data_IF_010549029221
#
_entry.id   IF_010549029221
#
_cell.length_a   1.000
_cell.length_b   1.000
_cell.length_c   1.000
_cell.angle_alpha   90.00
_cell.angle_beta   90.00
_cell.angle_gamma   90.00
#
_symmetry.space_group_name_H-M   'P 1'
#
loop_
_entity.id
_entity.type
_entity.pdbx_description
1 polymer ?
#
# COMPACT_ATOMS: atom_id res chain seq x y z
N UNK A 1 31.87 5.50 -77.71
CA UNK A 1 29.94 4.53 -77.64
C UNK A 1 30.27 3.35 -76.75
N UNK A 2 29.83 2.91 -75.62
CA UNK A 2 30.10 1.65 -74.43
C UNK A 2 28.83 2.45 -73.53
N UNK A 3 28.23 1.68 -73.45
CA UNK A 3 27.25 1.46 -72.66
C UNK A 3 27.31 0.76 -70.89
N UNK A 4 27.37 1.42 -70.00
CA UNK A 4 28.17 0.55 -68.89
C UNK A 4 26.57 0.21 -67.95
N UNK A 5 26.40 -1.17 -67.81
CA UNK A 5 25.44 -1.09 -67.11
C UNK A 5 25.27 -1.27 -65.61
N UNK A 6 25.02 -0.61 -65.05
CA UNK A 6 25.29 -0.95 -63.37
C UNK A 6 24.39 -1.92 -62.78
N UNK A 7 24.78 -2.88 -62.32
CA UNK A 7 23.76 -3.81 -61.21
C UNK A 7 23.80 -3.43 -59.94
N UNK A 8 22.72 -2.83 -59.79
CA UNK A 8 22.52 -2.31 -57.98
C UNK A 8 21.78 -3.54 -57.48
N UNK A 9 22.96 -4.43 -56.95
CA UNK A 9 22.34 -5.37 -55.40
C UNK A 9 21.94 -4.74 -54.10
N UNK A 10 20.72 -5.10 -53.88
CA UNK A 10 19.73 -4.23 -52.99
C UNK A 10 20.13 -5.80 -51.64
N UNK A 11 21.12 -5.39 -50.99
CA UNK A 11 21.42 -5.81 -49.57
C UNK A 11 19.99 -5.55 -48.93
N UNK A 12 19.72 -6.57 -48.30
CA UNK A 12 18.51 -6.80 -47.21
C UNK A 12 19.25 -6.70 -45.86
N UNK A 13 19.02 -5.71 -45.04
CA UNK A 13 19.75 -5.40 -44.05
C UNK A 13 18.65 -5.97 -42.76
N UNK A 14 19.02 -7.25 -42.50
CA UNK A 14 18.13 -8.12 -41.58
C UNK A 14 18.14 -7.53 -40.26
N UNK A 15 17.76 -6.63 -39.61
CA UNK A 15 18.19 -6.30 -38.12
C UNK A 15 17.35 -6.85 -37.08
N UNK A 16 18.49 -8.05 -37.05
CA UNK A 16 17.88 -8.95 -35.26
C UNK A 16 17.81 -8.23 -34.58
N UNK A 17 16.11 -7.79 -34.07
CA UNK A 17 16.10 -7.06 -32.70
C UNK A 17 16.60 -8.73 -31.69
N UNK A 18 17.74 -8.44 -31.25
CA UNK A 18 18.24 -9.10 -29.99
C UNK A 18 17.58 -8.43 -28.93
N UNK A 19 16.12 -9.14 -28.48
CA UNK A 19 15.17 -8.46 -27.23
C UNK A 19 16.59 -8.89 -26.17
N UNK A 20 16.64 -7.64 -25.12
CA UNK A 20 16.97 -7.77 -24.30
C UNK A 20 16.15 -8.51 -22.99
N UNK A 21 15.92 -9.79 -22.65
CA UNK A 21 15.74 -10.33 -21.87
C UNK A 21 16.17 -10.01 -20.99
N UNK A 22 15.86 -9.44 -19.78
CA UNK A 22 16.07 -9.31 -18.35
C UNK A 22 16.46 -11.06 -17.95
N UNK A 23 17.87 -11.14 -17.62
CA UNK A 23 17.98 -12.24 -16.48
C UNK A 23 17.58 -11.94 -15.20
N UNK A 24 16.79 -12.97 -14.41
CA UNK A 24 15.98 -13.58 -13.72
C UNK A 24 15.44 -12.74 -12.86
N UNK A 25 14.19 -12.23 -13.41
CA UNK A 25 12.97 -12.53 -12.39
C UNK A 25 11.98 -13.32 -12.10
N UNK A 26 12.15 -14.53 -12.80
CA UNK A 26 11.17 -15.95 -13.23
C UNK A 26 11.51 -16.91 -12.26
N UNK A 27 13.05 -16.62 -11.79
CA UNK A 27 13.61 -17.87 -10.77
C UNK A 27 13.08 -17.14 -9.62
N UNK A 28 13.24 -15.89 -9.51
CA UNK A 28 13.29 -15.74 -7.92
C UNK A 28 11.56 -15.40 -6.96
N UNK A 29 10.62 -15.49 -8.33
CA UNK A 29 9.38 -15.70 -8.30
C UNK A 29 9.01 -16.99 -8.10
N UNK A 30 9.48 -17.35 -8.81
CA UNK A 30 9.12 -19.30 -8.39
C UNK A 30 9.87 -19.56 -7.36
N UNK A 31 10.82 -19.28 -6.72
CA UNK A 31 11.19 -19.32 -5.61
C UNK A 31 10.10 -19.15 -3.88
N UNK A 32 10.12 -18.07 -4.55
CA UNK A 32 8.94 -17.10 -3.42
C UNK A 32 7.49 -17.75 -3.40
N UNK A 33 6.95 -18.41 -4.70
CA UNK A 33 5.74 -19.10 -4.90
C UNK A 33 5.66 -20.76 -4.18
N UNK A 34 7.01 -21.53 -4.56
CA UNK A 34 7.12 -22.53 -3.45
C UNK A 34 7.33 -22.30 -2.14
N UNK A 35 8.08 -21.60 -1.53
CA UNK A 35 8.30 -20.95 -0.20
C UNK A 35 7.02 -20.75 0.22
N UNK A 36 5.90 -19.90 -0.06
CA UNK A 36 4.78 -19.43 0.36
C UNK A 36 4.18 -20.85 0.13
N UNK A 37 4.13 -21.70 -0.98
CA UNK A 37 2.86 -22.40 -1.31
C UNK A 37 3.19 -23.84 0.25
N UNK A 38 4.31 -23.86 0.20
CA UNK A 38 5.44 -24.97 1.50
C UNK A 38 4.68 -24.95 2.77
N UNK A 39 4.64 -22.95 3.04
CA UNK A 39 4.19 -22.44 4.30
C UNK A 39 2.93 -22.67 4.99
N UNK A 40 1.79 -22.01 3.67
CA UNK A 40 0.37 -22.43 3.85
C UNK A 40 -0.04 -24.06 3.42
N UNK A 41 0.92 -24.75 3.12
CA UNK A 41 0.85 -26.29 3.20
C UNK A 41 1.27 -27.07 4.81
N UNK A 42 1.71 -26.06 5.27
CA UNK A 42 2.05 -26.81 6.71
C UNK A 42 1.17 -25.55 8.29
N UNK A 43 0.34 -24.81 7.68
CA UNK A 43 -0.33 -23.97 8.20
C UNK A 43 -1.93 -24.59 8.70
N UNK A 44 -2.34 -24.45 9.60
CA UNK A 44 -3.71 -25.05 10.48
C UNK A 44 -4.63 -23.66 9.36
N UNK A 45 -5.82 -24.13 9.56
CA UNK A 45 -7.24 -23.58 9.33
C UNK A 45 -6.81 -22.01 10.53
N UNK A 46 -6.95 -21.93 11.65
CA UNK A 46 -6.39 -21.52 12.49
C UNK A 46 -5.24 -20.23 12.28
N UNK A 47 -4.21 -20.86 12.12
CA UNK A 47 -3.20 -19.69 11.83
C UNK A 47 -3.36 -19.14 10.40
N UNK A 48 -3.99 -19.78 9.65
CA UNK A 48 -4.14 -19.20 8.42
C UNK A 48 -5.14 -17.95 8.74
N UNK A 49 -5.94 -17.79 9.19
CA UNK A 49 -7.35 -16.89 9.66
C UNK A 49 -6.51 -16.39 10.88
N UNK A 50 -5.53 -16.36 11.79
CA UNK A 50 -4.74 -15.37 12.90
C UNK A 50 -3.74 -14.38 11.85
N UNK A 51 -3.41 -15.08 10.21
CA UNK A 51 -2.80 -14.04 9.43
C UNK A 51 -3.68 -12.97 9.11
N UNK A 52 -4.72 -13.23 9.29
CA UNK A 52 -5.97 -12.14 8.23
C UNK A 52 -6.01 -11.23 10.14
N UNK A 53 -5.82 -11.54 11.17
CA UNK A 53 -5.85 -10.45 12.38
C UNK A 53 -5.28 -9.80 12.41
N UNK A 54 -5.32 -8.23 12.82
CA UNK A 54 -4.75 -6.99 13.15
C UNK A 54 -5.62 -5.94 14.17
N UNK A 55 -5.43 -6.93 15.56
CA UNK A 55 -5.83 -5.84 16.18
C UNK A 55 -5.10 -4.08 16.40
N UNK A 56 -5.79 -3.55 17.00
CA UNK A 56 -4.53 -2.29 17.59
C UNK A 56 -4.36 -2.94 19.03
N UNK A 57 -2.79 -2.28 18.61
CA UNK A 57 -1.84 -2.31 20.22
C UNK A 57 -1.95 -1.80 21.32
N UNK A 58 -3.16 -0.77 21.21
CA UNK A 58 -3.08 0.23 22.40
C UNK A 58 -3.29 -0.62 23.73
N UNK A 59 -3.27 -1.37 24.61
CA UNK A 59 -2.92 -2.42 25.66
C UNK A 59 -1.38 -2.46 25.82
N UNK A 60 -0.89 -2.42 24.61
CA UNK A 60 0.11 -2.86 25.20
C UNK A 60 1.08 -1.72 26.25
N UNK A 61 0.11 -0.26 26.34
CA UNK A 61 1.07 0.94 26.46
C UNK A 61 1.45 0.73 28.10
N UNK A 62 1.75 -0.14 28.83
CA UNK A 62 2.16 0.00 30.11
C UNK A 62 3.62 -1.31 30.15
N UNK A 63 4.81 -1.00 30.48
CA UNK A 63 5.93 -1.41 30.91
C UNK A 63 5.65 -2.54 31.43
N UNK A 64 6.42 -3.99 30.81
CA UNK A 64 6.09 -5.19 30.62
C UNK A 64 4.98 -6.00 30.17
N UNK A 65 5.07 -6.73 29.04
CA UNK A 65 3.65 -6.89 28.32
C UNK A 65 3.42 -8.28 29.40
N UNK A 66 2.40 -7.50 30.24
CA UNK A 66 1.13 -8.24 31.66
C UNK A 66 0.18 -7.66 30.69
N UNK A 67 -0.08 -8.21 29.49
CA UNK A 67 -1.70 -8.01 28.52
C UNK A 67 -1.38 -9.86 28.22
N UNK A 68 -1.62 -10.73 29.15
CA UNK A 68 -1.57 -12.06 29.02
C UNK A 68 -2.24 -12.68 27.79
N UNK A 69 -3.19 -12.02 27.42
CA UNK A 69 -3.91 -12.11 26.37
C UNK A 69 -3.53 -11.80 25.06
N UNK A 70 -2.73 -10.91 24.49
CA UNK A 70 -1.81 -10.60 23.26
C UNK A 70 -0.68 -11.16 23.50
N UNK A 71 -0.34 -11.71 24.06
CA UNK A 71 1.18 -12.69 24.21
C UNK A 71 0.41 -13.82 24.10
N UNK A 72 -0.67 -14.31 24.65
CA UNK A 72 -0.95 -15.97 24.01
C UNK A 72 -1.54 -16.12 22.75
N UNK A 73 -2.35 -15.03 22.31
CA UNK A 73 -2.24 -14.69 20.54
C UNK A 73 -1.33 -14.66 19.75
N UNK A 74 -0.34 -14.36 20.26
CA UNK A 74 0.87 -14.21 19.46
C UNK A 74 1.59 -15.52 18.99
N UNK A 75 1.38 -16.54 20.56
CA UNK A 75 2.13 -17.75 20.61
C UNK A 75 1.49 -18.64 19.70
N UNK A 76 -0.08 -18.51 20.19
CA UNK A 76 -1.24 -19.26 19.42
C UNK A 76 -1.19 -19.19 17.88
N UNK A 77 -0.58 -17.53 17.34
CA UNK A 77 -0.79 -17.75 15.87
C UNK A 77 -1.66 -17.27 15.84
N UNK A 78 -2.64 -16.65 16.18
CA UNK A 78 -3.83 -15.97 16.19
C UNK A 78 -3.88 -14.81 15.56
N UNK A 79 -2.56 -13.89 15.62
CA UNK A 79 -2.23 -12.20 15.05
C UNK A 79 -1.38 -12.72 13.78
N UNK A 80 -1.61 -12.06 12.64
CA UNK A 80 -0.48 -11.33 11.75
C UNK A 80 0.26 -10.35 11.79
N UNK A 81 -0.11 -9.35 12.68
CA UNK A 81 0.33 -7.83 12.76
C UNK A 81 -0.56 -7.08 13.91
N UNK A 82 0.00 -6.02 14.13
CA UNK A 82 -0.42 -5.14 15.13
C UNK A 82 -0.67 -3.78 14.53
N UNK A 83 -1.65 -2.72 14.92
CA UNK A 83 -1.37 -0.94 14.13
C UNK A 83 -1.49 -0.02 15.81
N UNK A 84 -1.18 1.04 15.04
CA UNK A 84 -0.66 2.29 16.99
C UNK A 84 -0.05 1.35 17.78
N UNK A 85 1.47 0.57 17.82
CA UNK A 85 1.87 0.29 18.57
C UNK A 85 3.41 1.13 18.26
N UNK A 86 3.97 1.78 19.21
CA UNK A 86 5.26 2.53 19.20
C UNK A 86 5.97 1.92 20.24
N UNK A 87 7.63 2.23 20.01
CA UNK A 87 8.65 1.97 21.13
C UNK A 87 9.10 0.39 20.25
N UNK A 88 10.70 0.70 20.51
CA UNK A 88 11.23 -0.30 19.45
C UNK A 88 11.61 -1.50 20.60
N UNK A 89 11.72 -1.68 21.44
CA UNK A 89 11.44 -2.49 22.81
C UNK A 89 10.61 -3.81 23.04
N UNK A 90 8.72 -2.85 22.88
CA UNK A 90 7.92 -3.22 22.76
C UNK A 90 7.63 -4.09 21.57
N UNK A 91 7.93 -3.52 20.10
CA UNK A 91 8.05 -3.97 19.15
C UNK A 91 8.87 -5.05 18.70
N UNK A 92 10.10 -5.37 19.26
CA UNK A 92 11.34 -6.09 19.52
C UNK A 92 10.63 -7.75 19.99
N UNK A 93 9.94 -7.09 21.35
CA UNK A 93 9.78 -8.03 22.42
C UNK A 93 8.67 -8.85 21.53
N UNK A 94 7.68 -8.26 20.83
CA UNK A 94 6.37 -9.07 20.28
C UNK A 94 7.06 -9.79 19.30
N UNK A 95 7.92 -9.40 17.84
CA UNK A 95 8.32 -10.22 16.66
C UNK A 95 9.19 -11.08 17.73
N UNK A 96 9.82 -11.17 18.76
CA UNK A 96 10.40 -12.19 19.30
C UNK A 96 9.82 -13.08 19.64
N UNK A 97 8.56 -13.34 20.24
CA UNK A 97 7.48 -14.21 20.40
C UNK A 97 7.10 -14.69 19.04
N UNK A 98 6.62 -14.09 18.40
CA UNK A 98 5.66 -14.20 17.04
C UNK A 98 7.33 -15.50 16.38
N UNK A 99 8.46 -14.91 15.83
CA UNK A 99 9.47 -16.12 15.32
C UNK A 99 9.99 -16.68 16.14
N UNK A 100 10.55 -17.02 17.97
CA UNK A 100 11.34 -17.80 18.30
C UNK A 100 9.93 -18.94 19.31
N UNK A 101 8.75 -18.16 19.54
CA UNK A 101 7.93 -18.65 20.54
C UNK A 101 6.86 -19.62 19.63
N UNK A 102 6.39 -19.35 18.20
CA UNK A 102 5.27 -19.71 17.71
C UNK A 102 5.83 -20.83 16.61
N UNK A 103 5.23 -21.65 16.33
CA UNK A 103 5.15 -23.51 15.49
C UNK A 103 6.04 -22.97 14.01
N UNK A 104 5.74 -21.70 13.60
CA UNK A 104 5.69 -21.64 12.29
C UNK A 104 6.95 -20.41 11.99
N UNK A 105 6.97 -19.70 12.96
CA UNK A 105 7.89 -18.64 13.27
C UNK A 105 7.56 -17.04 12.37
N UNK A 106 6.66 -16.90 12.03
CA UNK A 106 6.12 -16.03 10.79
C UNK A 106 5.96 -14.76 11.57
N UNK A 107 7.40 -13.38 11.04
CA UNK A 107 7.17 -12.76 12.17
C UNK A 107 5.73 -11.83 11.75
N UNK A 108 5.77 -10.71 12.41
CA UNK A 108 4.07 -9.15 12.78
C UNK A 108 4.56 -8.15 11.32
N UNK A 109 3.66 -7.97 11.10
CA UNK A 109 3.28 -7.03 10.32
C UNK A 109 3.07 -5.73 11.06
N UNK A 110 3.99 -4.59 11.59
CA UNK A 110 3.59 -3.74 12.33
C UNK A 110 3.06 -1.86 11.60
N UNK A 111 1.74 -1.91 11.92
CA UNK A 111 1.45 -0.88 11.41
C UNK A 111 1.13 0.61 12.15
N UNK A 112 1.31 1.83 10.71
CA UNK A 112 0.87 2.92 11.80
C UNK A 112 0.32 3.94 10.77
N UNK A 113 -0.43 5.10 11.88
CA UNK A 113 -0.92 6.60 10.42
C UNK A 113 0.56 7.00 10.30
N UNK A 114 1.77 7.04 9.45
CA UNK A 114 2.82 8.09 9.13
C UNK A 114 2.35 8.62 8.07
N UNK A 115 1.24 9.60 8.20
CA UNK A 115 0.84 10.60 6.89
C UNK A 115 1.65 11.92 6.44
N UNK A 116 2.24 12.42 7.93
CA UNK A 116 2.85 13.78 7.02
C UNK A 116 4.30 13.96 8.31
N UNK A 117 4.93 12.72 8.30
CA UNK A 117 6.11 12.80 9.23
C UNK A 117 5.59 11.86 10.55
N UNK A 118 6.73 10.75 11.55
CA UNK A 118 6.92 10.55 12.62
C UNK A 118 6.89 10.99 13.14
N UNK A 119 8.29 11.26 13.78
CA UNK A 119 9.12 11.84 14.61
C UNK A 119 9.45 13.50 14.19
N UNK A 120 9.81 13.66 12.75
CA UNK A 120 9.77 14.65 12.15
C UNK A 120 8.52 15.44 11.93
N UNK A 121 7.86 16.09 12.23
CA UNK A 121 6.51 16.89 11.89
C UNK A 121 6.97 17.53 10.21
N UNK A 122 6.23 17.45 9.23
CA UNK A 122 5.91 17.71 8.39
C UNK A 122 4.58 18.48 8.22
N UNK A 123 4.73 19.53 6.96
CA UNK A 123 2.74 20.18 6.96
C UNK A 123 2.45 18.86 6.46
N UNK A 124 1.06 19.25 6.54
CA UNK A 124 -0.18 17.96 6.47
C UNK A 124 -0.24 18.24 4.64
N UNK A 125 -0.60 16.84 4.22
CA UNK A 125 -0.48 16.95 2.95
C UNK A 125 -1.38 17.30 1.98
N UNK A 126 -2.61 18.08 2.40
CA UNK A 126 -2.99 19.18 1.55
C UNK A 126 -2.18 20.75 1.39
N UNK A 127 -1.51 21.08 2.33
CA UNK A 127 -0.46 22.26 2.28
C UNK A 127 0.96 21.51 1.48
N UNK A 128 1.22 20.43 1.75
CA UNK A 128 2.56 19.76 0.97
C UNK A 128 1.90 19.61 -0.93
N UNK A 129 0.80 19.40 -1.15
CA UNK A 129 0.02 19.17 -2.38
C UNK A 129 0.81 20.67 -3.38
N UNK A 130 0.08 21.90 -2.49
CA UNK A 130 0.00 23.44 -2.70
C UNK A 130 1.70 23.91 -3.27
N UNK A 131 2.71 22.88 -2.96
CA UNK A 131 4.12 23.18 -3.30
C UNK A 131 4.27 22.72 -4.61
N UNK A 132 3.25 21.43 -5.30
CA UNK A 132 3.30 21.06 -6.40
C UNK A 132 4.79 20.24 -6.66
N UNK A 133 5.66 19.94 -6.09
CA UNK A 133 7.46 19.44 -5.44
C UNK A 133 6.89 18.31 -5.08
N UNK A 134 7.11 17.03 -6.19
CA UNK A 134 6.88 15.69 -6.31
C UNK A 134 8.11 14.96 -5.55
N UNK A 135 9.23 15.82 -5.20
CA UNK A 135 10.41 15.48 -5.24
C UNK A 135 10.60 15.86 -3.59
N UNK A 136 10.12 16.94 -3.29
CA UNK A 136 10.04 17.43 -1.81
C UNK A 136 9.32 16.34 -1.41
N UNK A 137 8.48 15.72 -1.41
CA UNK A 137 6.72 15.06 -0.78
C UNK A 137 7.93 13.38 -1.07
N UNK A 138 8.62 12.88 -1.68
CA UNK A 138 9.43 11.81 -2.03
C UNK A 138 10.38 11.70 -0.95
N UNK A 139 11.41 12.59 -0.65
CA UNK A 139 12.05 13.13 0.40
C UNK A 139 11.70 13.30 2.03
N UNK A 140 10.48 13.87 2.35
CA UNK A 140 9.63 13.37 3.24
C UNK A 140 9.03 12.40 3.59
N UNK A 141 8.16 11.59 2.80
CA UNK A 141 7.79 10.33 3.08
C UNK A 141 9.44 9.11 3.21
N UNK A 142 10.62 9.73 2.58
CA UNK A 142 11.54 8.37 2.82
C UNK A 142 12.30 9.01 4.36
N UNK A 143 12.25 10.26 4.83
CA UNK A 143 12.46 10.95 5.82
C UNK A 143 11.60 9.85 6.98
N UNK A 144 10.74 9.98 6.93
CA UNK A 144 9.13 9.61 7.80
C UNK A 144 9.23 8.07 7.96
N UNK A 145 9.69 7.04 6.94
CA UNK A 145 9.75 6.04 6.46
C UNK A 145 11.36 5.93 7.23
N UNK A 146 12.26 6.30 7.41
CA UNK A 146 13.75 6.30 8.45
C UNK A 146 13.14 6.09 9.60
N UNK A 147 12.78 7.22 9.63
CA UNK A 147 12.24 7.10 11.47
C UNK A 147 11.45 6.27 12.28
N UNK A 148 10.36 5.52 11.05
CA UNK A 148 9.02 4.95 11.39
C UNK A 148 9.70 3.29 11.48
N UNK A 149 10.82 3.31 10.32
CA UNK A 149 11.27 1.84 10.17
C UNK A 149 12.39 1.95 12.20
N UNK A 150 12.70 3.03 12.12
CA UNK A 150 13.97 3.16 13.31
C UNK A 150 13.24 2.62 14.88
N UNK A 151 12.08 2.74 14.54
CA UNK A 151 11.24 2.17 15.27
C UNK A 151 10.58 0.79 15.55
N UNK A 152 10.77 0.36 14.49
CA UNK A 152 10.42 -1.21 14.30
C UNK A 152 8.63 -1.40 13.24
N UNK A 153 8.34 0.01 13.23
CA UNK A 153 7.17 -0.02 11.89
C UNK A 153 7.36 -0.46 10.55
N UNK A 154 7.22 -1.18 9.74
CA UNK A 154 7.12 -1.93 8.62
C UNK A 154 5.92 -1.82 7.75
N UNK A 155 4.95 -0.88 7.86
CA UNK A 155 3.68 -0.69 6.90
C UNK A 155 3.18 1.08 7.76
N UNK A 156 2.46 1.52 6.53
CA UNK A 156 2.30 2.80 6.46
C UNK A 156 0.70 2.52 6.21
N UNK A 157 -0.15 3.21 7.25
CA UNK A 157 -1.17 3.55 6.23
C UNK A 157 -1.77 5.10 5.26
N UNK A 158 -0.63 5.44 4.96
CA UNK A 158 -0.54 6.49 3.78
C UNK A 158 0.16 5.88 2.32
N UNK A 159 -0.65 6.44 1.42
CA UNK A 159 -1.00 7.78 1.42
C UNK A 159 -2.56 8.01 1.63
N UNK A 160 -3.04 8.99 1.83
CA UNK A 160 -4.81 9.09 1.33
C UNK A 160 -4.75 9.91 0.41
N UNK A 161 -5.34 9.69 -0.57
CA UNK A 161 -5.46 10.43 -1.58
C UNK A 161 -6.83 9.95 -2.36
N UNK A 162 -7.69 10.48 -1.49
CA UNK A 162 -9.75 10.72 -1.63
C UNK A 162 -9.28 12.22 -2.03
N UNK A 163 -9.80 12.55 -3.68
CA UNK A 163 -10.39 13.55 -4.00
C UNK A 163 -11.70 14.00 -3.02
N UNK A 164 -11.66 14.68 -2.81
CA UNK A 164 -12.36 15.57 -1.92
C UNK A 164 -12.82 16.98 -2.50
N UNK A 165 -14.15 17.06 -3.26
CA UNK A 165 -14.64 18.08 -3.48
C UNK A 165 -15.90 18.88 -3.11
N UNK A 166 -16.03 18.59 -2.12
CA UNK A 166 -16.73 18.83 -0.54
C UNK A 166 -16.25 19.33 0.55
N UNK A 167 -15.65 20.62 1.49
CA UNK A 167 -14.96 20.92 1.39
C UNK A 167 -15.25 20.84 3.33
N UNK A 168 -16.67 20.48 3.10
CA UNK A 168 -17.08 19.81 4.47
C UNK A 168 -16.65 18.84 5.15
N UNK A 169 -16.12 18.02 4.15
CA UNK A 169 -15.67 16.54 4.82
C UNK A 169 -14.79 16.93 5.52
N UNK A 170 -14.53 16.01 6.69
CA UNK A 170 -13.80 16.79 7.83
C UNK A 170 -12.31 16.06 7.62
N UNK A 171 -12.47 15.03 6.69
CA UNK A 171 -10.69 14.51 6.10
C UNK A 171 -9.83 15.34 4.72
N UNK A 172 -10.37 16.31 4.69
CA UNK A 172 -9.57 16.93 3.11
C UNK A 172 -8.34 17.39 3.69
N UNK A 173 -7.99 17.60 4.94
CA UNK A 173 -6.00 18.11 4.89
C UNK A 173 -5.52 16.43 4.93
N UNK A 174 -5.81 15.93 4.99
CA UNK A 174 -5.16 14.40 4.94
C UNK A 174 -4.52 13.88 3.52
N UNK A 175 -5.61 14.41 2.35
CA UNK A 175 -5.61 14.38 0.99
C UNK A 175 -4.52 15.60 0.23
N UNK A 176 -4.51 15.18 -1.01
CA UNK A 176 -4.14 16.17 -2.14
C UNK A 176 -4.49 17.15 -2.41
N UNK A 177 -5.60 17.13 -2.77
CA UNK A 177 -7.06 18.13 -3.01
C UNK A 177 -7.77 17.85 -3.70
N UNK A 178 -8.74 18.45 -4.79
CA UNK A 178 -9.60 17.94 -5.29
C UNK A 178 -8.82 17.82 -6.85
N UNK A 179 -7.52 18.01 -7.51
CA UNK A 179 -7.34 17.57 -8.88
C UNK A 179 -6.80 16.18 -9.22
N UNK A 180 -7.21 15.21 -10.37
CA UNK A 180 -6.79 14.05 -10.14
C UNK A 180 -5.68 13.65 -10.77
N UNK A 181 -5.13 14.94 -11.74
CA UNK A 181 -3.79 14.90 -12.14
C UNK A 181 -2.46 15.23 -10.75
N UNK A 182 -2.65 15.99 -10.23
CA UNK A 182 -2.02 16.74 -8.91
C UNK A 182 -2.37 15.51 -8.08
N UNK A 183 -3.20 14.55 -7.77
CA UNK A 183 -3.56 13.64 -6.75
C UNK A 183 -2.58 12.47 -7.05
N UNK A 184 -2.65 11.95 -8.40
CA UNK A 184 -1.87 10.61 -9.01
C UNK A 184 -0.23 11.04 -8.92
N UNK A 185 0.20 12.26 -8.86
CA UNK A 185 1.28 12.59 -9.33
C UNK A 185 2.08 12.48 -8.09
N UNK A 186 1.39 13.18 -6.61
CA UNK A 186 1.47 13.36 -4.89
C UNK A 186 1.42 11.73 -4.78
N UNK A 187 0.08 10.69 -5.29
CA UNK A 187 0.04 9.19 -4.48
C UNK A 187 1.85 8.30 -5.14
N UNK A 188 1.87 8.60 -6.50
CA UNK A 188 3.16 8.03 -6.36
C UNK A 188 4.21 8.60 -5.80
N UNK A 189 4.28 10.08 -5.49
CA UNK A 189 5.66 10.57 -4.63
C UNK A 189 6.00 9.96 -3.30
N UNK A 190 4.88 9.66 -2.45
CA UNK A 190 4.68 9.18 -1.53
C UNK A 190 4.61 7.56 -1.40
N UNK A 191 4.30 6.76 -2.53
CA UNK A 191 4.46 5.58 -2.45
C UNK A 191 6.35 5.32 -3.08
N UNK A 192 6.66 5.91 -3.69
CA UNK A 192 8.36 6.12 -3.85
C UNK A 192 9.11 6.38 -2.82
N UNK A 193 8.66 7.06 -1.90
CA UNK A 193 9.23 7.73 -0.68
C UNK A 193 8.94 6.51 0.09
N UNK A 194 7.89 6.04 0.99
CA UNK A 194 7.89 5.07 1.85
C UNK A 194 8.75 4.03 1.00
N UNK A 195 8.62 3.15 -0.02
CA UNK A 195 8.83 2.11 -0.21
C UNK A 195 10.41 2.10 -1.00
N UNK A 196 10.48 3.17 -1.05
CA UNK A 196 12.54 3.31 -1.90
C UNK A 196 12.22 2.44 -2.68
N UNK A 197 13.94 1.46 -2.39
CA UNK A 197 13.79 0.68 -3.94
C UNK A 197 12.80 -0.91 -3.89
N UNK A 198 11.86 -0.99 -3.15
CA UNK A 198 11.01 -1.82 -3.42
C UNK A 198 11.42 -2.67 -2.23
N UNK A 199 11.41 -1.68 -1.01
CA UNK A 199 11.54 -2.81 0.17
C UNK A 199 12.55 -3.21 0.62
N UNK A 200 13.38 -3.45 -0.19
CA UNK A 200 14.70 -4.13 0.26
C UNK A 200 15.58 -3.13 1.05
N UNK A 201 15.59 -2.15 1.57
CA UNK A 201 16.24 -1.73 2.52
C UNK A 201 15.53 -1.73 4.01
N UNK A 202 16.22 -1.53 5.11
CA UNK A 202 15.81 -1.66 6.44
C UNK A 202 15.30 -0.37 6.80
N UNK A 203 15.13 0.46 6.29
CA UNK A 203 14.74 1.74 6.44
C UNK A 203 13.48 2.09 4.93
N UNK A 204 13.28 1.15 4.78
CA UNK A 204 12.02 1.52 3.83
C UNK A 204 10.75 0.45 4.35
N UNK A 205 9.45 1.24 3.96
CA UNK A 205 8.05 0.44 4.95
C UNK A 205 7.16 0.47 3.73
N UNK A 206 6.45 -0.25 4.08
CA UNK A 206 5.11 -0.78 2.77
C UNK A 206 4.07 0.71 3.43
N UNK A 207 3.70 1.25 1.96
CA UNK A 207 2.68 1.84 1.49
C UNK A 207 1.41 1.51 1.47
N UNK A 208 0.31 1.99 1.86
CA UNK A 208 -0.95 1.42 1.98
C UNK A 208 -1.57 2.61 1.47
N UNK A 209 -2.31 2.86 0.26
CA UNK A 209 -2.78 3.64 -0.35
C UNK A 209 -4.04 3.69 0.25
N UNK A 210 -5.52 4.72 0.05
CA UNK A 210 -6.38 5.11 0.99
C UNK A 210 -7.21 5.81 0.62
N UNK A 211 -8.63 5.55 1.18
CA UNK A 211 -9.58 4.41 0.98
C UNK A 211 -10.17 3.59 -0.02
N UNK A 212 -9.72 3.25 -0.26
CA UNK A 212 -10.23 2.52 -2.20
C UNK A 212 -12.09 2.08 -2.17
N UNK A 213 -12.44 2.95 -2.43
CA UNK A 213 -12.30 4.16 -3.26
C UNK A 213 -13.67 4.89 -2.94
N UNK A 214 -13.48 6.22 -3.58
CA UNK A 214 -14.33 7.09 -3.39
C UNK A 214 -14.62 7.54 -2.39
N UNK A 215 -14.04 7.61 -1.15
CA UNK A 215 -14.30 8.33 0.23
C UNK A 215 -14.78 9.99 0.65
N UNK A 216 -13.93 10.11 -0.25
CA UNK A 216 -13.85 11.83 -0.22
C UNK A 216 -15.32 12.33 -1.08
N UNK A 217 -15.56 11.50 -1.85
CA UNK A 217 -17.19 11.85 -2.27
C UNK A 217 -18.36 11.73 -2.20
N UNK A 218 -18.27 11.64 -0.60
CA UNK A 218 -19.23 10.63 -0.13
C UNK A 218 -20.19 12.12 -0.01
N UNK A 219 -21.87 11.57 0.27
CA UNK A 219 -22.77 12.45 -0.15
C UNK A 219 -23.20 13.69 0.98
N UNK A 220 -23.46 14.89 0.22
CA UNK A 220 -23.60 16.23 1.39
C UNK A 220 -22.43 16.31 2.14
N UNK A 221 -20.75 15.35 1.98
CA UNK A 221 -19.65 15.89 2.64
C UNK A 221 -19.62 15.12 4.03
N UNK A 222 -20.64 14.10 4.17
CA UNK A 222 -20.56 13.79 5.47
C UNK A 222 -19.64 12.33 5.22
N UNK A 223 -18.86 12.39 6.67
CA UNK A 223 -17.93 11.09 6.98
C UNK A 223 -19.07 9.47 7.01
N UNK A 224 -18.48 8.65 5.95
CA UNK A 224 -19.29 6.97 6.34
C UNK A 224 -20.34 7.11 5.49
N UNK A 225 -20.87 8.04 4.53
CA UNK A 225 -22.35 8.05 3.96
C UNK A 225 -21.47 7.61 2.60
N UNK A 226 -22.88 7.16 1.99
CA UNK A 226 -23.33 6.84 0.59
C UNK A 226 -22.41 7.51 -0.46
N UNK A 227 -22.10 6.92 -1.92
CA UNK A 227 -21.20 7.44 -3.52
C UNK A 227 -22.50 7.04 -4.18
N UNK A 228 -23.10 7.61 -5.16
CA UNK A 228 -23.45 7.01 -6.06
C UNK A 228 -23.13 8.19 -7.31
N UNK A 229 -22.16 7.24 -8.29
CA UNK A 229 -21.85 8.21 -9.60
C UNK A 229 -21.73 7.33 -10.49
N UNK A 230 -21.59 7.87 -11.86
CA UNK A 230 -21.03 6.74 -12.70
C UNK A 230 -19.32 6.65 -13.08
N UNK A 231 -19.61 5.53 -13.73
CA UNK A 231 -18.05 5.04 -13.72
C UNK A 231 -17.51 5.97 -14.73
N UNK A 232 -17.81 6.66 -15.48
CA UNK A 232 -17.25 7.43 -16.42
C UNK A 232 -16.60 8.64 -15.29
N UNK A 233 -17.26 9.28 -14.72
CA UNK A 233 -17.27 10.22 -13.22
C UNK A 233 -15.40 9.66 -12.41
N UNK A 234 -15.85 8.24 -12.15
CA UNK A 234 -14.97 7.62 -11.34
C UNK A 234 -13.62 7.54 -12.16
N UNK A 235 -13.69 7.07 -13.38
CA UNK A 235 -12.26 6.58 -13.78
C UNK A 235 -11.44 7.97 -14.31
N UNK A 236 -12.10 9.15 -14.74
CA UNK A 236 -11.53 10.61 -14.90
C UNK A 236 -11.06 11.53 -13.69
N UNK A 237 -11.93 11.31 -12.59
CA UNK A 237 -11.34 12.42 -11.48
C UNK A 237 -11.32 10.97 -10.22
N UNK A 238 -11.85 10.56 -9.69
CA UNK A 238 -11.41 9.80 -8.41
C UNK A 238 -11.02 8.47 -8.30
N UNK A 239 -10.41 7.88 -8.97
CA UNK A 239 -9.78 6.66 -9.32
C UNK A 239 -8.36 7.12 -10.09
N UNK A 240 -8.30 8.26 -10.29
CA UNK A 240 -6.89 8.47 -10.59
C UNK A 240 -5.85 8.41 -9.75
N UNK A 241 -5.73 9.26 -8.60
CA UNK A 241 -4.82 9.35 -7.57
C UNK A 241 -4.85 7.17 -7.11
N UNK A 242 -5.45 6.90 -7.34
CA UNK A 242 -5.07 4.88 -7.08
C UNK A 242 -4.77 4.65 -7.46
N UNK A 243 -4.74 4.87 -9.31
CA UNK A 243 -4.01 3.87 -10.09
C UNK A 243 -2.73 4.79 -10.10
N UNK A 244 -2.84 6.22 -9.63
CA UNK A 244 -0.81 6.87 -9.60
C UNK A 244 -0.25 5.72 -8.70
N UNK A 245 -0.75 5.87 -7.41
CA UNK A 245 -0.21 4.49 -6.59
C UNK A 245 0.28 3.09 -6.85
N UNK A 246 -0.73 2.21 -7.92
CA UNK A 246 -0.39 1.55 -8.05
C UNK A 246 0.48 1.19 -9.19
N UNK A 247 0.45 2.32 -10.11
CA UNK A 247 1.68 2.23 -10.96
C UNK A 247 2.92 2.72 -10.31
N UNK A 248 2.68 3.02 -9.22
CA UNK A 248 4.12 3.26 -8.39
C UNK A 248 4.44 2.32 -7.79
N UNK A 249 3.61 1.19 -7.66
CA UNK A 249 3.93 -0.40 -6.53
C UNK A 249 4.13 -0.23 -5.51
N UNK A 250 2.47 0.47 -5.17
CA UNK A 250 2.27 0.40 -3.77
C UNK A 250 1.82 -1.19 -3.47
N UNK A 251 2.15 -1.20 -2.44
CA UNK A 251 2.19 -2.88 -1.71
C UNK A 251 0.71 -2.98 -0.95
N UNK A 252 -0.02 -2.05 -0.19
CA UNK A 252 -0.93 -2.59 0.09
C UNK A 252 -1.90 -1.19 -0.31
N UNK A 253 -3.27 -1.60 -0.24
CA UNK A 253 -4.77 -0.90 -0.41
C UNK A 253 -5.96 -1.11 0.73
N UNK A 254 -6.02 -0.02 1.22
CA UNK A 254 -7.00 -0.02 2.37
C UNK A 254 -8.54 0.28 1.75
N UNK A 255 -9.16 -0.61 1.61
CA UNK A 255 -11.08 -0.55 1.41
C UNK A 255 -11.61 0.44 2.23
N UNK A 256 -12.07 1.61 1.20
CA UNK A 256 -13.21 2.59 2.16
C UNK A 256 -14.25 1.84 2.73
N UNK A 257 -15.10 2.49 3.30
CA UNK A 257 -16.09 2.51 4.72
C UNK A 257 -17.70 2.59 3.89
N UNK A 258 -17.65 3.44 2.66
CA UNK A 258 -19.04 3.94 1.92
C UNK A 258 -19.41 2.62 1.15
N UNK A 259 -20.75 2.81 1.06
CA UNK A 259 -21.26 2.32 -0.12
C UNK A 259 -20.67 2.73 -1.86
N UNK A 260 -20.55 2.04 -3.06
CA UNK A 260 -20.38 3.48 -4.21
C UNK A 260 -21.84 1.89 -4.54
N UNK A 261 -22.74 3.23 -5.13
CA UNK A 261 -24.19 2.77 -6.19
C UNK A 261 -24.80 1.52 -5.66
N UNK A 262 -24.82 1.48 -4.14
CA UNK A 262 -25.76 0.61 -3.22
C UNK A 262 -24.82 -0.52 -2.75
N UNK A 263 -23.80 -0.97 -2.97
CA UNK A 263 -22.84 -1.88 -2.87
C UNK A 263 -21.18 -1.64 -1.82
N UNK A 264 -21.49 -2.12 -0.98
CA UNK A 264 -19.78 -1.77 -0.01
C UNK A 264 -19.11 -2.11 -0.59
N UNK A 265 -17.67 -1.04 -0.43
CA UNK A 265 -16.72 -1.19 -1.27
C UNK A 265 -15.95 -2.12 -1.00
N UNK A 266 -16.06 -2.74 0.45
CA UNK A 266 -15.14 -4.05 0.53
C UNK A 266 -15.98 -5.45 0.05
N UNK A 267 -17.25 -5.44 -0.12
CA UNK A 267 -17.97 -6.28 -0.76
C UNK A 267 -17.90 -6.09 -2.65
N UNK A 268 -17.32 -5.23 -3.41
CA UNK A 268 -17.41 -4.70 -4.12
C UNK A 268 -16.60 -5.23 -5.39
N UNK A 269 -16.88 -6.92 -6.31
CA UNK A 269 -16.21 -7.21 -6.91
C UNK A 269 -15.56 -6.59 -7.92
N UNK A 270 -16.34 -6.11 -8.79
CA UNK A 270 -16.18 -5.08 -9.58
C UNK A 270 -14.69 -3.98 -8.89
N UNK A 271 -14.87 -3.35 -8.14
CA UNK A 271 -13.98 -2.51 -7.56
C UNK A 271 -12.73 -3.45 -7.24
N UNK A 272 -12.52 -4.36 -6.44
CA UNK A 272 -11.55 -5.22 -6.10
C UNK A 272 -11.57 -5.88 -6.54
N UNK A 273 -11.83 -6.78 -7.88
CA UNK A 273 -10.78 -7.67 -8.29
C UNK A 273 -11.04 -7.52 -9.93
N UNK A 274 -12.17 -6.68 -10.62
CA UNK A 274 -11.89 -6.56 -12.24
C UNK A 274 -11.27 -5.25 -12.11
N UNK A 275 -11.51 -4.50 -11.45
CA UNK A 275 -10.63 -3.12 -11.85
C UNK A 275 -9.33 -3.40 -11.30
N UNK A 276 -9.21 -3.45 -9.95
CA UNK A 276 -7.93 -3.67 -8.82
C UNK A 276 -6.89 -4.28 -9.69
N UNK A 277 -7.44 -5.69 -9.62
CA UNK A 277 -6.43 -6.81 -10.27
C UNK A 277 -6.49 -6.84 -11.36
N UNK A 278 -7.50 -6.97 -11.77
CA UNK A 278 -7.28 -7.60 -13.42
C UNK A 278 -7.30 -6.53 -14.20
N UNK A 279 -7.63 -5.70 -14.09
CA UNK A 279 -7.26 -4.19 -14.78
C UNK A 279 -5.93 -3.70 -14.72
N UNK A 280 -5.83 -3.10 -13.62
CA UNK A 280 -4.64 -2.48 -12.95
C UNK A 280 -3.38 -3.23 -12.65
N UNK A 281 -3.59 -4.48 -12.52
CA UNK A 281 -2.40 -5.39 -12.21
C UNK A 281 -1.85 -5.51 -10.93
N UNK A 282 -2.63 -5.08 -9.92
CA UNK A 282 -2.58 -5.03 -7.84
C UNK A 282 -2.07 -6.08 -7.60
N UNK A 283 -1.14 -6.84 -7.74
CA UNK A 283 -0.37 -7.31 -6.77
C UNK A 283 -0.49 -7.77 -5.19
N UNK A 284 -0.38 -6.94 -4.56
CA UNK A 284 -0.50 -6.58 -3.24
C UNK A 284 -1.42 -7.08 -2.30
N UNK A 285 -2.25 -6.61 -0.91
CA UNK A 285 -3.29 -7.27 -0.35
C UNK A 285 -3.98 -5.77 0.26
N UNK A 286 -4.74 -6.78 0.56
CA UNK A 286 -5.97 -5.29 0.61
C UNK A 286 -6.67 -5.58 2.12
N UNK A 287 -5.98 -4.48 2.93
CA UNK A 287 -6.75 -4.77 3.73
C UNK A 287 -7.92 -3.42 4.23
N UNK A 288 -8.74 -4.06 5.46
CA UNK A 288 -9.94 -2.90 6.10
C UNK A 288 -9.43 -2.80 7.91
N UNK A 289 -9.18 -1.53 8.20
CA UNK A 289 -9.46 -1.23 9.73
C UNK A 289 -10.82 -1.11 9.95
N UNK A 290 -11.56 -1.91 10.90
CA UNK A 290 -12.58 -1.78 11.11
C UNK A 290 -12.56 -1.45 12.86
N UNK A 291 -12.44 -0.10 13.15
CA UNK A 291 -12.79 0.49 14.24
C UNK A 291 -14.09 0.32 15.04
N UNK A 292 -14.08 -0.64 16.00
CA UNK A 292 -15.10 -0.98 17.08
C UNK A 292 -15.55 -0.31 17.42
N UNK A 293 -16.93 0.85 17.63
CA UNK A 293 -17.59 1.40 17.82
C UNK A 293 -18.16 0.94 19.26
#
# INVERSE_FOLDING_TARGET
MGKISQFVKAGALILSMAGCSSPNSGGKDAEMDRFISDLMGRMTLQEKLGQLNLPAGNDLVSGAVKNSKMAEAIRAGEVGGFFNVKGVDKIYQMQRMAVEETRLGIPLIVGADVIHGYETIFPIPLALSCSWDTAAVTRMARISATEASADGISWTFSPMVDICRDARWGRIAEGSGEDPYLGALMAGAYVRGYQGDGMKQNNEIMACVKHFALYGASESGRDYNSVDMSRNLMYNVYLAPYKGAVEAGVGSVMSSFNTINGVPATADKWLLTDLLRNEWGFTGFVDRLQFDW
#
